data_IF_627157102417
#
_entry.id   IF_627157102417
#
_cell.length_a   1.000
_cell.length_b   1.000
_cell.length_c   1.000
_cell.angle_alpha   90.00
_cell.angle_beta   90.00
_cell.angle_gamma   90.00
#
_symmetry.space_group_name_H-M   'P 1'
#
loop_
_entity.id
_entity.type
_entity.pdbx_description
1 polymer ?
#
# COMPACT_ATOMS: atom_id res chain seq x y z
N UNK A 1 2.07 14.36 9.18
CA UNK A 1 0.14 14.59 9.18
C UNK A 1 0.26 13.30 8.23
N UNK A 2 -1.05 12.06 8.08
CA UNK A 2 -1.40 11.51 6.48
C UNK A 2 -3.02 12.00 6.23
N UNK A 3 -3.14 12.13 5.28
CA UNK A 3 -5.16 12.11 4.74
C UNK A 3 -4.64 11.19 3.66
N UNK A 4 -6.04 9.76 4.03
CA UNK A 4 -6.50 8.80 3.48
C UNK A 4 -7.97 9.46 2.70
N UNK A 5 -7.82 9.56 1.44
CA UNK A 5 -8.86 10.01 0.71
C UNK A 5 -9.64 8.49 -0.27
N UNK A 6 -10.88 7.67 0.59
CA UNK A 6 -11.18 6.51 0.06
C UNK A 6 -11.82 6.83 -1.32
N UNK A 7 -12.21 6.27 -2.76
CA UNK A 7 -12.69 6.66 -4.09
C UNK A 7 -13.23 5.08 -4.10
N UNK A 8 -14.52 5.31 -4.23
CA UNK A 8 -15.36 3.81 -5.02
C UNK A 8 -15.64 4.05 -6.50
N UNK A 9 -14.61 3.52 -6.96
CA UNK A 9 -15.01 3.41 -9.13
C UNK A 9 -15.72 2.40 -9.54
N UNK A 10 -17.24 2.68 -10.08
CA UNK A 10 -18.03 1.74 -10.68
C UNK A 10 -16.89 1.07 -11.25
N UNK A 11 -16.00 0.99 -11.69
CA UNK A 11 -15.80 -0.10 -12.87
C UNK A 11 -14.94 -0.51 -12.47
N UNK A 12 -14.19 -0.76 -11.23
CA UNK A 12 -13.37 -1.90 -10.66
C UNK A 12 -13.96 -2.21 -9.18
N UNK A 13 -13.51 -3.45 -9.40
CA UNK A 13 -14.09 -4.17 -7.99
C UNK A 13 -12.93 -4.12 -6.75
N UNK A 14 -13.63 -2.61 -5.92
CA UNK A 14 -12.80 -2.97 -5.26
C UNK A 14 -12.68 -1.15 -4.74
N UNK A 15 -11.62 -0.35 -4.10
CA UNK A 15 -11.99 1.06 -3.53
C UNK A 15 -10.54 1.64 -3.95
N UNK A 16 -10.00 2.55 -4.46
CA UNK A 16 -8.88 3.07 -4.67
C UNK A 16 -8.84 3.98 -3.58
N UNK A 17 -7.71 3.80 -2.49
CA UNK A 17 -7.41 5.03 -1.50
C UNK A 17 -6.19 5.96 -2.06
N UNK A 18 -6.66 6.84 -2.05
CA UNK A 18 -5.35 8.19 -2.53
C UNK A 18 -4.74 8.40 -0.95
N UNK A 19 -3.46 8.64 -0.93
CA UNK A 19 -2.59 9.04 0.28
C UNK A 19 -1.83 10.14 0.22
N UNK A 20 -1.61 10.91 1.43
CA UNK A 20 -1.40 12.18 1.33
C UNK A 20 -0.70 12.57 2.36
N UNK A 21 0.83 13.15 2.37
CA UNK A 21 1.50 12.89 3.22
C UNK A 21 2.18 12.24 4.14
N UNK A 22 2.41 11.70 5.04
CA UNK A 22 3.55 10.98 5.56
C UNK A 22 3.09 10.01 6.12
N UNK A 23 3.60 8.59 5.55
CA UNK A 23 3.12 7.52 5.68
C UNK A 23 4.59 6.89 6.96
N UNK A 24 4.67 7.07 8.00
CA UNK A 24 5.02 7.14 9.06
C UNK A 24 4.74 7.00 10.59
N UNK A 25 5.27 6.30 11.45
CA UNK A 25 4.85 5.72 12.76
C UNK A 25 3.29 5.82 13.19
N UNK A 26 2.30 6.03 13.86
CA UNK A 26 1.12 5.90 14.07
C UNK A 26 0.15 6.20 12.89
N UNK A 27 0.41 6.42 11.75
CA UNK A 27 0.22 6.54 10.48
C UNK A 27 -0.44 5.42 9.32
N UNK A 28 0.76 4.64 9.92
CA UNK A 28 0.84 3.12 9.29
C UNK A 28 -0.40 2.00 9.95
N UNK A 29 -0.76 2.36 11.21
CA UNK A 29 -1.44 1.73 11.74
C UNK A 29 -2.81 2.55 11.84
N UNK A 30 -3.20 3.69 11.60
CA UNK A 30 -4.40 4.15 10.99
C UNK A 30 -4.42 3.59 9.27
N UNK A 31 -3.83 3.37 8.74
CA UNK A 31 -4.37 2.50 7.52
C UNK A 31 -4.34 1.17 7.36
N UNK A 32 -3.86 1.01 8.23
CA UNK A 32 -3.94 -0.37 8.03
C UNK A 32 -5.20 -1.27 9.02
N UNK A 33 -5.99 -0.10 9.93
CA UNK A 33 -6.83 -0.51 10.83
C UNK A 33 -8.35 -0.09 9.55
N UNK A 34 -7.69 1.21 8.88
CA UNK A 34 -8.87 1.76 7.75
C UNK A 34 -9.13 0.39 6.49
N UNK A 35 -7.77 -0.38 6.05
CA UNK A 35 -7.97 -1.56 5.24
C UNK A 35 -8.65 -2.73 5.60
N UNK A 36 -8.58 -3.03 7.19
CA UNK A 36 -8.87 -4.01 7.90
C UNK A 36 -10.35 -3.78 8.16
N UNK A 37 -10.84 -2.65 8.18
CA UNK A 37 -12.58 -2.06 8.23
C UNK A 37 -13.06 -2.29 6.91
N UNK A 38 -12.49 -1.76 6.06
CA UNK A 38 -13.04 -2.18 4.53
C UNK A 38 -13.06 -3.68 4.17
N UNK A 39 -12.04 -4.84 4.02
CA UNK A 39 -12.17 -5.74 3.97
C UNK A 39 -13.28 -6.60 5.28
N UNK A 40 -13.82 -5.95 6.47
CA UNK A 40 -14.70 -6.67 7.38
C UNK A 40 -16.18 -6.45 6.42
N UNK A 41 -15.94 -5.18 5.54
CA UNK A 41 -17.55 -4.49 5.07
C UNK A 41 -17.47 -5.14 3.35
N UNK A 42 -16.79 -6.57 3.53
CA UNK A 42 -16.15 -7.01 2.10
C UNK A 42 -15.76 -6.36 0.65
N UNK A 43 -15.19 -5.20 1.01
CA UNK A 43 -14.59 -4.45 0.16
C UNK A 43 -12.72 -4.63 0.13
N UNK A 44 -12.42 -4.70 -0.66
CA UNK A 44 -10.69 -4.90 -1.09
C UNK A 44 -10.30 -3.62 -1.69
N UNK A 45 -9.46 -3.46 -0.95
CA UNK A 45 -8.51 -2.05 -1.50
C UNK A 45 -7.58 -2.71 -2.64
N UNK A 46 -8.41 -1.94 -3.63
CA UNK A 46 -7.82 -2.36 -4.90
C UNK A 46 -6.67 -1.67 -5.64
N UNK A 47 -6.31 -0.24 -4.93
CA UNK A 47 -5.61 0.91 -5.70
C UNK A 47 -5.32 1.61 -4.26
N UNK A 48 -4.00 1.80 -4.35
CA UNK A 48 -3.27 2.76 -3.03
C UNK A 48 -2.26 3.57 -3.58
N UNK A 49 -2.70 4.79 -3.46
CA UNK A 49 -2.39 5.55 -4.83
C UNK A 49 -1.20 6.49 -3.87
N UNK A 50 0.00 6.48 -3.94
CA UNK A 50 1.12 7.38 -3.39
C UNK A 50 1.34 8.49 -3.62
N UNK A 51 0.92 8.46 -4.70
CA UNK A 51 1.21 10.03 -5.28
C UNK A 51 1.49 11.45 -4.58
N UNK A 52 0.76 11.49 -3.71
CA UNK A 52 0.60 12.46 -2.30
C UNK A 52 1.70 12.13 -1.18
N UNK A 53 2.27 11.07 -1.19
CA UNK A 53 3.53 10.55 0.04
C UNK A 53 4.44 11.21 -0.30
N UNK A 54 4.92 12.02 1.00
CA UNK A 54 6.30 12.89 0.63
C UNK A 54 7.57 11.79 1.80
N UNK A 55 7.06 10.92 2.20
CA UNK A 55 7.82 10.21 3.14
C UNK A 55 7.01 8.85 3.84
N UNK A 56 7.89 7.99 4.09
CA UNK A 56 7.83 6.47 4.54
C UNK A 56 8.80 6.17 4.89
N UNK A 57 8.48 5.36 6.32
CA UNK A 57 9.33 4.31 7.37
C UNK A 57 9.52 3.30 7.12
N UNK A 58 9.93 2.51 7.76
CA UNK A 58 10.15 0.77 7.37
C UNK A 58 8.92 0.29 7.93
N UNK A 59 8.07 0.69 8.63
CA UNK A 59 6.81 0.23 9.01
C UNK A 59 5.67 0.10 8.17
N UNK A 60 5.90 1.62 7.49
CA UNK A 60 4.93 1.89 6.13
C UNK A 60 5.02 1.51 4.84
N UNK A 61 6.54 0.51 4.51
CA UNK A 61 7.06 -0.26 3.29
C UNK A 61 6.68 -1.52 4.25
N UNK A 62 6.53 -1.89 5.60
CA UNK A 62 6.20 -3.16 5.23
C UNK A 62 4.49 -3.72 5.54
N UNK A 63 3.73 -2.65 5.57
CA UNK A 63 2.20 -2.47 5.56
C UNK A 63 2.07 -2.45 3.93
N UNK A 64 3.15 -1.53 2.91
CA UNK A 64 2.49 -1.52 2.24
C UNK A 64 2.54 -2.62 0.97
N UNK A 65 3.92 -3.50 1.20
CA UNK A 65 4.31 -4.86 1.18
C UNK A 65 3.11 -5.73 1.26
N UNK A 66 2.53 -5.66 2.36
CA UNK A 66 1.17 -6.72 2.95
C UNK A 66 0.12 -6.38 2.18
N UNK A 67 0.03 -5.28 2.10
CA UNK A 67 -1.44 -4.84 0.84
C UNK A 67 -1.18 -5.38 -0.47
N UNK A 68 -0.05 -5.08 -0.83
CA UNK A 68 0.45 -5.64 -2.07
C UNK A 68 0.76 -7.57 -2.54
N UNK A 69 0.81 -7.95 -1.26
CA UNK A 69 0.43 -9.26 -1.44
C UNK A 69 -0.71 -9.52 -1.50
N UNK A 70 -1.54 -8.67 -0.56
CA UNK A 70 -3.22 -9.25 -0.70
C UNK A 70 -3.98 -8.97 -2.14
N UNK A 71 -3.14 -8.28 -2.94
CA UNK A 71 -3.64 -8.08 -4.43
C UNK A 71 -4.25 -6.71 -4.26
N UNK A 72 -3.69 -5.79 -3.59
CA UNK A 72 -3.52 -4.49 -3.78
C UNK A 72 -2.76 -4.03 -5.08
N UNK A 73 -3.06 -3.14 -6.12
CA UNK A 73 -2.19 -2.33 -6.31
C UNK A 73 -0.98 -1.37 -5.89
N UNK A 74 -0.31 -0.89 -6.24
CA UNK A 74 0.36 0.24 -5.61
C UNK A 74 0.90 1.04 -6.57
N UNK A 75 0.12 2.25 -6.33
CA UNK A 75 0.46 3.30 -7.79
C UNK A 75 1.67 4.53 -7.16
N UNK A 76 2.36 4.60 -7.69
CA UNK A 76 3.45 6.40 -7.18
C UNK A 76 3.52 6.77 -8.25
N UNK A 77 4.17 7.73 -8.71
CA UNK A 77 4.01 8.90 -9.34
C UNK A 77 5.19 9.92 -9.09
N UNK A 78 6.12 9.69 -7.51
CA UNK A 78 7.28 10.65 -7.49
C UNK A 78 8.30 9.52 -6.88
N UNK A 79 9.82 10.11 -7.27
CA UNK A 79 10.72 9.51 -7.17
C UNK A 79 11.04 8.44 -6.30
N UNK A 80 10.99 9.01 -4.71
CA UNK A 80 10.98 8.37 -3.53
C UNK A 80 9.45 7.02 -3.44
N UNK A 81 8.44 7.31 -3.93
CA UNK A 81 7.51 6.20 -3.66
C UNK A 81 7.49 5.22 -4.59
N UNK A 82 7.86 6.20 -5.78
CA UNK A 82 8.47 4.39 -6.50
C UNK A 82 9.72 3.80 -6.64
N UNK A 83 10.53 4.08 -6.04
CA UNK A 83 12.04 3.39 -5.45
C UNK A 83 11.11 2.47 -4.49
N UNK A 84 10.02 2.84 -3.59
CA UNK A 84 9.85 1.82 -2.53
C UNK A 84 8.99 0.91 -3.72
N UNK A 85 8.17 1.57 -4.15
CA UNK A 85 7.31 0.36 -4.91
C UNK A 85 8.15 -0.47 -5.78
N UNK A 86 9.29 -0.53 -6.39
CA UNK A 86 9.73 -0.99 -6.99
C UNK A 86 10.56 -2.10 -6.02
N UNK A 87 11.45 -1.63 -4.87
CA UNK A 87 11.70 -2.62 -3.82
C UNK A 87 10.34 -3.49 -3.32
N UNK A 88 8.96 -3.24 -3.68
CA UNK A 88 8.47 -3.95 -2.48
C UNK A 88 7.75 -4.72 -3.96
N UNK A 89 7.56 -4.81 -5.08
CA UNK A 89 7.20 -5.93 -6.14
C UNK A 89 8.01 -6.59 -6.87
N UNK A 90 9.97 -6.07 -6.59
CA UNK A 90 10.93 -6.51 -7.05
C UNK A 90 11.16 -8.33 -5.66
N UNK A 91 11.42 -7.20 -4.46
CA UNK A 91 11.10 -8.69 -3.38
C UNK A 91 9.63 -9.43 -3.34
N UNK A 92 8.89 -9.22 -3.69
CA UNK A 92 7.84 -10.00 -4.15
C UNK A 92 8.08 -10.82 -5.01
N UNK A 93 8.81 -10.90 -6.18
CA UNK A 93 9.62 -11.53 -7.33
C UNK A 93 10.40 -12.69 -6.77
N UNK A 94 10.60 -12.41 -6.03
CA UNK A 94 12.16 -13.13 -5.09
C UNK A 94 11.93 -13.97 -4.24
N UNK A 95 11.04 -14.84 -4.28
CA UNK A 95 11.00 -15.87 -3.91
C UNK A 95 11.51 -16.97 -5.28
N UNK A 96 12.52 -17.46 -4.84
CA UNK A 96 13.16 -18.69 -5.87
C UNK A 96 13.97 -19.57 -4.52
N UNK A 97 12.16 -20.13 -3.95
CA UNK A 97 12.73 -21.73 -3.18
C UNK A 97 13.75 -21.74 -3.22
N UNK A 98 14.28 -22.27 -1.69
CA UNK A 98 15.38 -23.38 -1.40
C UNK A 98 16.40 -22.79 -1.97
N UNK A 99 17.56 -22.14 -0.76
CA UNK A 99 19.15 -22.19 -0.43
C UNK A 99 19.56 -23.12 0.35
N UNK A 100 18.98 -24.58 -0.03
CA UNK A 100 19.09 -25.99 1.14
C UNK A 100 20.51 -26.07 0.34
N UNK A 101 21.54 -25.55 1.39
CA UNK A 101 22.81 -26.46 1.86
C UNK A 101 23.42 -26.94 2.99
#
# INVERSE_FOLDING_TARGET
MLKITGRREATTEGVSLLIEGRLAGPWVEELSAYCRKMSEDHERCAVIDLTGVTFIDTEGKELLARLWRQGAELRASGCLTRCVVEEIIGAGRLDPSSQSK
#
